data_IF_306371806402
#
_entry.id   IF_306371806402
#
_cell.length_a   1.000
_cell.length_b   1.000
_cell.length_c   1.000
_cell.angle_alpha   90.00
_cell.angle_beta   90.00
_cell.angle_gamma   90.00
#
_symmetry.space_group_name_H-M   'P 1'
#
loop_
_entity.id
_entity.type
_entity.pdbx_description
1 polymer ?
#
# COMPACT_ATOMS: atom_id res chain seq x y z
N UNK A 1 -5.61 6.35 0.27
CA UNK A 1 -6.41 5.67 -0.17
C UNK A 1 -6.37 5.59 -1.76
N UNK A 2 -5.87 5.97 -2.57
CA UNK A 2 -5.73 5.72 -3.96
C UNK A 2 -5.36 4.16 -3.82
N UNK A 3 -3.99 3.81 -3.92
CA UNK A 3 -3.67 2.64 -3.75
C UNK A 3 -4.44 1.51 -3.29
N UNK A 4 -4.89 2.25 -2.40
CA UNK A 4 -5.88 1.16 -1.33
C UNK A 4 -7.25 0.54 -2.21
N UNK A 5 -7.65 1.43 -2.95
CA UNK A 5 -8.85 1.36 -4.10
C UNK A 5 -8.24 0.67 -5.24
N UNK A 6 -6.88 1.03 -5.83
CA UNK A 6 -6.63 0.55 -7.21
C UNK A 6 -6.33 -0.67 -7.00
N UNK A 7 -5.22 -1.19 -5.81
CA UNK A 7 -4.49 -2.52 -5.47
C UNK A 7 -5.63 -3.38 -4.48
N UNK A 8 -6.24 -3.17 -3.71
CA UNK A 8 -7.08 -3.91 -2.82
C UNK A 8 -8.59 -3.60 -2.51
N UNK A 9 -9.28 -2.77 -4.06
CA UNK A 9 -10.24 -2.35 -4.09
C UNK A 9 -11.43 -2.31 -2.49
N UNK A 10 -10.54 -1.60 -1.72
CA UNK A 10 -11.02 -0.88 -0.33
C UNK A 10 -11.74 0.73 -0.91
N UNK A 11 -12.79 0.49 -0.67
CA UNK A 11 -13.31 2.12 -1.56
C UNK A 11 -13.35 3.16 0.11
N UNK A 12 -13.87 4.25 0.15
CA UNK A 12 -13.36 5.20 1.29
C UNK A 12 -14.35 4.65 1.99
N UNK A 13 -15.82 4.15 1.99
CA UNK A 13 -17.07 3.98 2.45
C UNK A 13 -16.78 2.42 3.16
N UNK A 14 -15.45 1.85 2.94
CA UNK A 14 -15.01 0.38 3.45
C UNK A 14 -14.22 0.93 4.28
N UNK A 15 -13.29 1.78 3.99
CA UNK A 15 -12.08 2.33 4.99
C UNK A 15 -12.89 3.10 6.44
N UNK A 16 -13.94 4.07 5.97
CA UNK A 16 -14.52 4.43 6.56
C UNK A 16 -14.78 4.24 8.02
N UNK A 17 -16.41 2.74 7.31
CA UNK A 17 -16.27 1.46 8.21
C UNK A 17 -15.47 0.52 9.73
N UNK A 18 -14.15 0.98 9.09
CA UNK A 18 -13.36 0.08 10.07
C UNK A 18 -13.35 0.91 11.16
N UNK A 19 -12.58 0.08 12.30
CA UNK A 19 -12.54 0.18 13.79
C UNK A 19 -11.18 0.97 13.64
N UNK A 20 -10.95 1.51 14.56
CA UNK A 20 -9.28 2.24 14.80
C UNK A 20 -8.39 1.94 14.93
N UNK A 21 -8.29 0.12 15.16
CA UNK A 21 -7.34 -0.93 15.30
C UNK A 21 -6.89 -1.32 13.47
N UNK A 22 -8.62 -1.66 13.35
CA UNK A 22 -8.50 -2.04 11.75
C UNK A 22 -7.62 -1.06 10.78
N UNK A 23 -7.71 0.46 10.98
CA UNK A 23 -7.01 1.03 10.23
C UNK A 23 -5.97 1.19 10.44
N UNK A 24 -5.18 0.85 11.96
CA UNK A 24 -3.90 1.08 12.12
C UNK A 24 -2.94 -0.48 11.45
N UNK A 25 -4.00 -1.16 11.78
CA UNK A 25 -3.52 -2.40 10.93
C UNK A 25 -3.04 -2.25 9.03
N UNK A 26 -4.21 -1.73 8.94
CA UNK A 26 -4.22 -1.68 7.18
C UNK A 26 -2.82 -0.29 6.88
N UNK A 27 -2.96 0.48 7.63
CA UNK A 27 -1.75 1.37 7.93
C UNK A 27 -0.33 1.10 7.74
N UNK A 28 -0.35 0.54 8.69
CA UNK A 28 0.93 -0.73 8.75
C UNK A 28 1.23 -1.17 7.71
N UNK A 29 0.53 -1.99 6.98
CA UNK A 29 0.21 -3.48 6.15
C UNK A 29 0.85 -2.47 4.47
N UNK A 30 0.23 -1.42 4.40
CA UNK A 30 0.51 -0.57 3.23
C UNK A 30 1.58 0.19 3.30
N UNK A 31 2.16 0.81 4.44
CA UNK A 31 3.80 1.36 4.56
C UNK A 31 4.50 0.23 3.84
N UNK A 32 4.40 -1.24 4.46
CA UNK A 32 5.13 -1.99 4.03
C UNK A 32 4.94 -2.28 2.57
N UNK A 33 3.91 -2.37 2.28
CA UNK A 33 4.22 -2.80 0.71
C UNK A 33 4.56 -1.63 -0.10
N UNK A 34 4.32 -0.38 0.40
CA UNK A 34 5.01 0.92 -0.50
C UNK A 34 6.46 0.89 -0.43
N UNK A 35 6.87 0.59 0.97
CA UNK A 35 8.92 0.38 0.89
C UNK A 35 9.44 -0.80 0.64
N UNK A 36 8.36 -2.17 -0.21
CA UNK A 36 9.09 -3.00 -0.24
C UNK A 36 9.07 -2.84 -1.94
N UNK A 37 7.85 -2.41 -2.53
CA UNK A 37 8.16 -1.83 -3.99
C UNK A 37 8.42 -0.78 -4.46
N UNK A 38 9.20 0.14 -3.24
CA UNK A 38 10.31 0.83 -3.73
C UNK A 38 11.48 0.50 -3.85
N UNK A 39 11.82 -0.68 -2.82
CA UNK A 39 12.77 -1.64 -2.81
C UNK A 39 13.28 -2.24 -4.20
N UNK A 40 11.87 -2.54 -4.49
CA UNK A 40 12.21 -3.67 -5.86
C UNK A 40 12.43 -2.22 -7.43
N UNK A 41 11.50 -1.22 -7.14
CA UNK A 41 11.92 -0.60 -8.45
C UNK A 41 13.49 0.09 -8.34
N UNK A 42 14.11 0.14 -7.26
CA UNK A 42 15.70 0.70 -6.85
C UNK A 42 16.11 -0.46 -7.54
N UNK A 43 15.91 -1.67 -7.29
CA UNK A 43 16.93 -2.68 -7.21
C UNK A 43 16.57 -2.86 -8.85
N UNK A 44 15.91 -2.82 -9.57
CA UNK A 44 15.48 -3.16 -11.22
C UNK A 44 15.51 -1.81 -12.31
N UNK A 45 15.60 -0.49 -11.41
CA UNK A 45 16.75 0.47 -12.03
C UNK A 45 18.24 0.53 -11.77
N UNK A 46 18.42 -0.15 -10.58
CA UNK A 46 20.18 -1.02 -10.98
C UNK A 46 20.62 -1.85 -11.86
N UNK A 47 19.80 -2.38 -12.12
CA UNK A 47 19.63 -3.58 -12.83
C UNK A 47 19.32 -2.40 -15.00
N UNK A 48 19.45 -1.92 -14.75
CA UNK A 48 18.97 -1.29 -15.93
C UNK A 48 17.56 -2.04 -16.44
N UNK A 49 16.70 -2.91 -15.95
CA UNK A 49 15.68 -3.00 -16.58
C UNK A 49 14.19 -2.39 -16.52
N UNK A 50 14.10 -1.19 -16.15
CA UNK A 50 13.50 -0.20 -16.47
C UNK A 50 13.96 1.45 -16.06
#
# INVERSE_FOLDING_TARGET
MYYLFKFHHITPSNFMAMGYGEKQILSAFMHREIDEKNKEAKLLEGRGLI
#
